data_IF_981239878574
#
_entry.id   IF_981239878574
#
_cell.length_a   1.000
_cell.length_b   1.000
_cell.length_c   1.000
_cell.angle_alpha   90.00
_cell.angle_beta   90.00
_cell.angle_gamma   90.00
#
_symmetry.space_group_name_H-M   'P 1'
#
loop_
_entity.id
_entity.type
_entity.pdbx_description
1 polymer ?
#
# COMPACT_ATOMS: atom_id res chain seq x y z
N UNK A 1 23.10 12.13 -4.77
CA UNK A 1 24.48 10.82 -4.94
C UNK A 1 23.76 9.61 -4.69
N UNK A 2 23.39 9.37 -3.33
CA UNK A 2 23.03 7.90 -2.86
C UNK A 2 22.06 7.09 -3.77
N UNK A 3 21.02 7.74 -4.16
CA UNK A 3 20.00 7.51 -5.50
C UNK A 3 20.82 6.67 -6.76
N UNK A 4 21.56 7.36 -7.04
CA UNK A 4 22.51 7.69 -8.49
C UNK A 4 23.24 6.06 -8.18
N UNK A 5 24.03 6.54 -6.98
CA UNK A 5 25.38 4.84 -6.28
C UNK A 5 24.29 3.75 -6.55
N UNK A 6 23.32 3.85 -5.87
CA UNK A 6 22.04 2.44 -5.55
C UNK A 6 21.68 2.02 -6.93
N UNK A 7 21.26 2.61 -8.04
CA UNK A 7 20.87 2.25 -9.30
C UNK A 7 22.14 1.58 -10.12
N UNK A 8 23.18 2.47 -10.14
CA UNK A 8 24.47 1.81 -10.60
C UNK A 8 24.87 0.96 -9.71
N UNK A 9 24.63 0.54 -8.78
CA UNK A 9 25.00 -0.72 -8.18
C UNK A 9 24.33 -1.81 -8.64
N UNK A 10 22.81 -1.77 -8.83
CA UNK A 10 21.54 -2.59 -8.73
C UNK A 10 22.26 -2.98 -10.47
N UNK A 11 22.13 -1.70 -11.64
CA UNK A 11 22.28 -2.46 -12.73
C UNK A 11 24.00 -2.63 -12.75
N UNK A 12 24.81 -3.18 -12.21
CA UNK A 12 26.14 -3.51 -12.04
C UNK A 12 26.05 -5.30 -11.84
N UNK A 13 24.94 -5.40 -10.33
CA UNK A 13 24.98 -6.57 -10.41
C UNK A 13 23.61 -7.22 -11.04
N UNK A 14 22.73 -6.49 -11.65
CA UNK A 14 21.25 -7.27 -12.50
C UNK A 14 22.04 -8.77 -13.20
N UNK A 15 23.54 -8.78 -14.09
CA UNK A 15 23.82 -10.03 -14.87
C UNK A 15 24.00 -10.97 -13.87
N UNK A 16 24.62 -10.70 -12.79
CA UNK A 16 24.94 -11.51 -11.78
C UNK A 16 23.87 -12.28 -11.06
N UNK A 17 22.40 -11.45 -10.91
CA UNK A 17 21.66 -12.07 -10.50
C UNK A 17 20.81 -13.02 -11.31
N UNK A 18 20.80 -12.77 -12.81
CA UNK A 18 20.30 -13.07 -13.59
C UNK A 18 21.37 -14.47 -13.64
N UNK A 19 22.41 -14.32 -13.69
CA UNK A 19 23.41 -15.66 -13.42
C UNK A 19 22.40 -16.86 -12.73
N UNK A 20 22.77 -16.39 -11.09
CA UNK A 20 22.35 -16.62 -10.16
C UNK A 20 21.20 -17.25 -10.50
N UNK A 21 20.25 -17.28 -10.80
CA UNK A 21 18.72 -17.52 -11.22
C UNK A 21 18.87 -18.66 -11.78
N UNK A 22 19.47 -18.82 -13.02
CA UNK A 22 19.80 -19.71 -14.20
C UNK A 22 20.49 -20.73 -13.50
N UNK A 23 22.04 -20.71 -12.90
CA UNK A 23 22.21 -21.71 -11.67
C UNK A 23 21.49 -22.42 -10.90
N UNK A 24 20.86 -21.56 -10.01
CA UNK A 24 19.50 -21.77 -8.97
C UNK A 24 18.64 -23.05 -9.92
N UNK A 25 17.82 -22.67 -11.22
CA UNK A 25 16.96 -23.52 -12.17
C UNK A 25 17.95 -24.94 -12.62
N UNK A 26 19.20 -24.93 -13.01
CA UNK A 26 20.07 -25.99 -13.79
C UNK A 26 20.63 -26.72 -12.12
N UNK A 27 20.80 -26.38 -10.89
CA UNK A 27 20.71 -27.15 -9.50
C UNK A 27 19.84 -27.85 -9.37
N UNK A 28 18.55 -27.04 -9.03
CA UNK A 28 16.87 -27.60 -9.08
C UNK A 28 16.59 -28.79 -10.12
N UNK A 29 16.92 -28.69 -11.20
CA UNK A 29 16.23 -29.92 -11.98
C UNK A 29 16.90 -30.67 -11.60
N UNK A 30 16.13 -32.52 -11.54
CA UNK A 30 16.46 -33.57 -11.44
C UNK A 30 16.89 -34.08 -12.70
N UNK A 31 16.34 -34.01 -13.98
CA UNK A 31 16.98 -34.15 -15.03
C UNK A 31 18.51 -33.56 -15.28
N UNK A 32 18.94 -32.94 -15.09
CA UNK A 32 20.56 -32.49 -14.90
C UNK A 32 21.39 -33.12 -14.39
N UNK A 33 22.98 -33.61 -15.24
CA UNK A 33 23.71 -33.76 -14.53
C UNK A 33 24.18 -33.45 -12.77
N UNK A 34 23.85 -32.40 -12.56
CA UNK A 34 23.89 -31.35 -11.76
C UNK A 34 22.84 -31.22 -10.95
N UNK A 35 21.94 -31.78 -10.95
CA UNK A 35 21.00 -31.92 -9.84
C UNK A 35 20.67 -33.19 -9.22
N UNK A 36 21.63 -34.20 -9.78
CA UNK A 36 21.48 -35.36 -9.44
C UNK A 36 23.07 -35.33 -8.14
N UNK A 37 23.55 -34.41 -7.94
CA UNK A 37 24.38 -34.40 -6.84
C UNK A 37 23.67 -34.13 -5.57
N UNK A 38 25.02 -34.87 -4.79
CA UNK A 38 24.16 -35.00 -3.57
C UNK A 38 23.91 -33.12 -2.23
N UNK A 39 24.61 -32.68 -3.00
CA UNK A 39 24.91 -31.02 -2.91
C UNK A 39 24.04 -30.00 -3.87
N UNK A 40 23.29 -30.29 -4.60
CA UNK A 40 22.93 -30.01 -5.89
C UNK A 40 21.37 -29.01 -5.03
N UNK A 41 20.75 -29.68 -4.36
CA UNK A 41 19.36 -28.48 -3.67
C UNK A 41 20.36 -27.48 -2.72
N UNK A 42 21.11 -27.68 -1.74
CA UNK A 42 22.22 -26.62 -1.38
C UNK A 42 22.71 -25.92 -2.08
N UNK A 43 22.91 -26.26 -3.07
CA UNK A 43 23.84 -25.05 -4.03
C UNK A 43 22.72 -24.21 -4.86
N UNK A 44 21.41 -25.06 -5.53
CA UNK A 44 20.50 -24.47 -5.96
C UNK A 44 19.78 -23.52 -5.04
N UNK A 45 19.39 -23.81 -3.84
CA UNK A 45 18.95 -22.49 -2.69
C UNK A 45 20.03 -21.70 -2.47
N UNK A 46 21.52 -21.80 -2.32
CA UNK A 46 22.34 -20.88 -2.13
C UNK A 46 22.39 -19.98 -3.34
N UNK A 47 22.21 -20.30 -4.56
CA UNK A 47 21.84 -19.19 -5.56
C UNK A 47 20.39 -18.44 -5.74
N UNK A 48 19.39 -19.40 -5.20
CA UNK A 48 18.57 -18.87 -5.13
C UNK A 48 18.24 -17.66 -4.21
N UNK A 49 18.75 -17.72 -3.21
CA UNK A 49 19.30 -16.35 -2.30
C UNK A 49 20.21 -15.47 -2.84
N UNK A 50 20.92 -15.91 -3.72
CA UNK A 50 21.60 -14.51 -4.15
C UNK A 50 20.95 -13.96 -5.18
N UNK A 51 20.65 -14.93 -5.84
CA UNK A 51 19.31 -13.88 -6.72
C UNK A 51 18.78 -13.21 -6.24
N UNK A 52 17.65 -13.65 -5.38
CA UNK A 52 16.72 -13.00 -4.21
C UNK A 52 17.87 -11.51 -3.93
N UNK A 53 19.03 -11.79 -3.72
CA UNK A 53 19.91 -10.44 -2.79
C UNK A 53 19.85 -9.74 -3.54
N UNK A 54 20.22 -9.53 -5.19
CA UNK A 54 20.70 -9.02 -6.10
C UNK A 54 19.11 -8.59 -7.54
N UNK A 55 18.31 -9.13 -7.45
CA UNK A 55 16.93 -9.41 -8.19
C UNK A 55 16.39 -7.67 -8.39
N UNK A 56 16.24 -7.48 -9.33
CA UNK A 56 15.24 -5.94 -9.21
C UNK A 56 13.63 -6.68 -9.02
N UNK A 57 12.93 -6.09 -7.74
CA UNK A 57 11.69 -6.08 -7.43
C UNK A 57 10.63 -5.37 -7.94
N UNK A 58 9.68 -5.61 -9.18
CA UNK A 58 8.93 -5.44 -10.13
C UNK A 58 7.59 -5.42 -9.39
N UNK A 59 6.66 -4.39 -9.68
CA UNK A 59 5.49 -4.41 -9.30
C UNK A 59 4.76 -5.70 -9.12
N UNK A 60 4.02 -6.59 -8.13
CA UNK A 60 3.43 -7.64 -8.29
C UNK A 60 1.97 -7.18 -8.98
N UNK A 61 1.61 -8.50 -9.69
CA UNK A 61 0.35 -8.53 -10.07
C UNK A 61 -0.56 -8.80 -8.83
N UNK A 62 -2.28 -8.08 -8.51
CA UNK A 62 -3.13 -9.22 -7.19
C UNK A 62 -3.09 -10.43 -7.29
N UNK A 63 -3.39 -10.76 -9.08
CA UNK A 63 -3.28 -12.36 -9.61
C UNK A 63 -4.02 -12.87 -8.65
N UNK A 64 -5.53 -12.41 -8.42
CA UNK A 64 -7.02 -12.91 -8.68
C UNK A 64 -7.72 -13.40 -9.26
N UNK A 65 -7.42 -14.52 -10.04
CA UNK A 65 -8.29 -15.09 -11.18
C UNK A 65 -9.66 -15.60 -10.67
N UNK A 66 -9.87 -16.31 -9.44
CA UNK A 66 -11.55 -16.35 -9.53
C UNK A 66 -11.41 -16.67 -7.85
N UNK A 67 -12.44 -16.68 -7.28
CA UNK A 67 -12.80 -16.50 -5.88
C UNK A 67 -14.27 -17.62 -5.65
N UNK A 68 -14.39 -18.16 -4.48
CA UNK A 68 -15.58 -18.99 -4.57
C UNK A 68 -16.49 -18.04 -3.94
N UNK A 69 -18.09 -17.91 -4.47
CA UNK A 69 -18.95 -17.91 -3.70
C UNK A 69 -20.34 -18.84 -3.85
N UNK A 70 -20.75 -18.39 -2.49
CA UNK A 70 -21.65 -19.90 -2.04
C UNK A 70 -21.18 -21.30 -2.74
N UNK A 71 -19.87 -21.63 -2.83
CA UNK A 71 -19.10 -22.96 -3.79
C UNK A 71 -19.23 -22.87 -5.26
N UNK A 72 -19.82 -21.73 -5.60
CA UNK A 72 -19.49 -21.55 -7.22
C UNK A 72 -18.33 -20.56 -7.52
N UNK A 73 -17.34 -21.02 -8.18
CA UNK A 73 -15.92 -20.43 -8.37
C UNK A 73 -16.13 -19.27 -9.84
N UNK A 74 -16.14 -18.18 -8.97
CA UNK A 74 -16.70 -16.69 -10.06
C UNK A 74 -15.22 -16.06 -10.63
N UNK A 75 -15.24 -15.92 -11.54
CA UNK A 75 -13.79 -15.97 -12.39
C UNK A 75 -13.36 -13.91 -12.44
N UNK A 76 -12.51 -13.56 -12.15
CA UNK A 76 -12.40 -12.48 -11.44
C UNK A 76 -11.55 -11.48 -12.95
N UNK A 77 -11.92 -10.66 -13.23
CA UNK A 77 -11.15 -10.08 -14.04
C UNK A 77 -10.66 -8.48 -13.68
N UNK A 78 -9.21 -7.94 -13.56
CA UNK A 78 -9.08 -6.87 -13.29
C UNK A 78 -9.05 -5.59 -14.34
N UNK A 79 -9.29 -4.75 -14.00
CA UNK A 79 -9.48 -3.40 -14.68
C UNK A 79 -9.14 -2.05 -14.31
N UNK A 80 -8.82 -1.25 -15.06
CA UNK A 80 -8.46 0.04 -14.77
C UNK A 80 -10.20 0.88 -15.16
N UNK A 81 -10.66 1.53 -13.95
CA UNK A 81 -11.67 2.30 -13.96
C UNK A 81 -11.57 3.70 -14.26
N UNK A 82 -10.61 4.25 -13.47
CA UNK A 82 -9.84 5.66 -13.67
C UNK A 82 -8.36 5.90 -13.49
N UNK A 83 -7.60 6.40 -14.49
CA UNK A 83 -6.26 6.51 -14.40
C UNK A 83 -5.80 7.75 -14.14
N UNK A 84 -5.14 8.16 -13.13
CA UNK A 84 -4.61 9.06 -12.65
C UNK A 84 -2.71 9.27 -12.57
N UNK A 85 -2.35 10.84 -12.96
CA UNK A 85 -1.03 10.53 -13.03
C UNK A 85 -0.36 9.80 -11.76
N UNK A 86 -0.75 10.16 -10.32
CA UNK A 86 0.05 9.13 -9.78
C UNK A 86 -1.34 8.17 -9.09
N UNK A 87 -2.10 7.76 -9.24
CA UNK A 87 -2.91 6.35 -8.61
C UNK A 87 -4.06 6.12 -9.80
N UNK A 88 -3.74 4.64 -9.68
CA UNK A 88 -5.20 3.44 -10.82
C UNK A 88 -6.24 3.53 -9.59
N UNK A 89 -7.39 3.87 -9.61
CA UNK A 89 -8.68 2.69 -9.36
C UNK A 89 -9.04 2.05 -10.18
N UNK A 90 -8.54 0.66 -9.83
CA UNK A 90 -9.27 -0.70 -10.00
C UNK A 90 -9.95 -1.49 -9.41
N UNK A 91 -10.56 -2.34 -10.58
CA UNK A 91 -11.69 -2.85 -10.22
C UNK A 91 -11.36 -4.44 -10.75
N UNK A 92 -12.09 -5.31 -9.52
CA UNK A 92 -12.35 -6.67 -10.10
C UNK A 92 -13.42 -7.05 -10.00
N UNK A 93 -13.87 -7.33 -11.07
CA UNK A 93 -15.06 -7.25 -12.20
C UNK A 93 -15.51 -8.86 -11.98
N UNK A 94 -16.36 -9.10 -11.28
CA UNK A 94 -16.95 -10.72 -11.04
C UNK A 94 -17.77 -11.68 -12.32
N UNK A 95 -17.59 -12.81 -12.38
CA UNK A 95 -18.20 -13.26 -13.84
C UNK A 95 -18.73 -14.34 -13.51
N UNK A 96 -20.10 -14.93 -13.90
CA UNK A 96 -20.29 -16.14 -13.61
C UNK A 96 -21.53 -16.58 -14.59
N UNK A 97 -21.77 -18.08 -15.15
CA UNK A 97 -22.36 -18.46 -16.02
C UNK A 97 -23.42 -18.94 -15.55
N UNK A 98 -23.40 -19.16 -14.36
CA UNK A 98 -24.65 -19.47 -12.80
C UNK A 98 -25.71 -18.19 -13.01
N UNK A 99 -27.00 -18.12 -13.65
CA UNK A 99 -28.01 -17.05 -13.45
C UNK A 99 -27.93 -16.23 -12.06
N UNK A 100 -28.52 -17.65 -11.51
CA UNK A 100 -28.52 -17.26 -9.64
C UNK A 100 -27.63 -16.68 -9.35
N UNK A 101 -26.40 -16.90 -9.47
CA UNK A 101 -25.28 -16.28 -8.71
C UNK A 101 -24.90 -14.99 -9.28
N UNK A 102 -25.24 -14.93 -10.60
CA UNK A 102 -25.04 -13.67 -11.35
C UNK A 102 -25.67 -12.56 -10.80
N UNK A 103 -26.96 -12.65 -10.10
CA UNK A 103 -28.11 -11.98 -10.07
C UNK A 103 -27.68 -11.52 -8.64
N UNK A 104 -27.51 -12.30 -7.88
CA UNK A 104 -26.81 -12.29 -6.60
C UNK A 104 -25.30 -10.93 -6.77
N UNK A 105 -24.36 -11.43 -7.32
CA UNK A 105 -23.46 -10.46 -7.64
C UNK A 105 -23.78 -9.33 -8.11
N UNK A 106 -24.92 -8.99 -8.42
CA UNK A 106 -25.42 -7.60 -9.20
C UNK A 106 -26.36 -6.90 -8.22
N UNK A 107 -26.79 -6.92 -7.05
CA UNK A 107 -27.08 -6.84 -5.93
C UNK A 107 -26.33 -6.62 -4.70
N UNK A 108 -25.44 -7.24 -4.62
CA UNK A 108 -24.25 -6.71 -3.22
C UNK A 108 -23.66 -5.53 -3.51
N UNK A 109 -23.27 -5.10 -2.73
CA UNK A 109 -22.89 -3.70 -2.06
C UNK A 109 -21.44 -3.43 -2.61
N UNK A 110 -21.14 -2.28 -2.84
CA UNK A 110 -19.67 -1.56 -3.42
C UNK A 110 -19.26 -1.16 -2.49
N UNK A 111 -17.89 -1.49 -2.02
CA UNK A 111 -16.78 -1.07 -1.48
C UNK A 111 -15.18 -0.74 -2.42
N UNK A 112 -14.68 0.48 -1.63
CA UNK A 112 -13.44 1.51 -1.69
C UNK A 112 -12.47 1.31 -1.07
N UNK A 113 -11.80 0.22 -1.16
CA UNK A 113 -10.43 0.08 -0.62
C UNK A 113 -9.51 1.23 -1.00
N UNK A 114 -8.94 2.02 -0.05
CA UNK A 114 -7.79 2.77 -0.45
C UNK A 114 -6.73 1.89 0.63
N UNK A 115 -5.54 1.60 -0.24
CA UNK A 115 -4.40 1.30 -0.60
C UNK A 115 -3.71 1.92 0.67
N UNK A 116 -2.70 1.94 1.58
CA UNK A 116 -1.22 2.73 1.53
C UNK A 116 -0.61 3.03 0.76
N UNK A 117 -0.03 4.76 0.98
CA UNK A 117 0.91 4.77 0.13
C UNK A 117 2.20 5.23 0.87
N UNK A 118 2.83 3.98 1.37
CA UNK A 118 3.77 4.14 2.46
C UNK A 118 4.91 3.01 1.63
N UNK A 119 5.28 3.30 0.40
CA UNK A 119 6.48 2.89 0.38
C UNK A 119 6.42 1.21 -0.43
N UNK A 120 4.86 0.63 -0.45
CA UNK A 120 4.53 -0.43 -0.81
C UNK A 120 3.56 -0.71 -2.06
N UNK A 121 3.36 -1.77 -2.86
CA UNK A 121 1.91 -1.63 -4.04
C UNK A 121 0.66 -2.03 -3.37
N UNK A 122 -0.69 -1.94 -3.74
CA UNK A 122 -1.30 -2.11 -3.38
C UNK A 122 -2.11 -3.62 -2.47
N UNK A 123 -1.02 -4.03 -4.16
CA UNK A 123 -1.13 -5.29 -3.57
C UNK A 123 -0.67 -6.85 -2.79
N UNK A 124 -0.05 -5.73 -1.42
CA UNK A 124 -0.21 -6.14 0.11
C UNK A 124 -1.51 -6.45 0.46
N UNK A 125 -2.79 -5.97 0.03
CA UNK A 125 -4.07 -6.27 0.33
C UNK A 125 -4.79 -6.78 -0.35
N UNK A 126 -4.21 -7.81 -1.17
CA UNK A 126 -4.68 -9.12 -2.25
C UNK A 126 -5.87 -9.64 -1.33
N UNK A 127 -4.91 -10.47 -0.50
CA UNK A 127 -5.90 -11.46 0.32
C UNK A 127 -7.21 -10.53 0.82
N UNK A 128 -7.24 -9.07 1.37
CA UNK A 128 -8.29 -8.57 1.61
C UNK A 128 -8.85 -8.49 0.66
N UNK A 129 -8.66 -8.39 -0.42
CA UNK A 129 -9.44 -8.02 -2.08
C UNK A 129 -10.19 -9.39 -1.86
N UNK A 130 -9.44 -10.30 -2.34
CA UNK A 130 -10.05 -11.57 -2.10
C UNK A 130 -10.88 -12.19 -1.43
N UNK A 131 -10.71 -11.78 -0.06
CA UNK A 131 -12.10 -11.63 1.03
C UNK A 131 -13.12 -11.00 0.66
N UNK A 132 -12.80 -9.62 0.26
CA UNK A 132 -13.86 -8.43 -0.02
C UNK A 132 -14.55 -9.19 -1.02
N UNK A 133 -13.91 -9.87 -1.93
CA UNK A 133 -14.77 -10.13 -3.63
C UNK A 133 -16.13 -11.63 -3.42
N UNK A 134 -15.68 -11.93 -2.48
CA UNK A 134 -16.88 -13.26 -1.85
C UNK A 134 -18.06 -12.33 -1.75
N UNK A 135 -18.47 -11.19 -1.20
CA UNK A 135 -19.68 -10.26 -1.17
C UNK A 135 -19.74 -8.51 -1.35
N UNK A 136 -19.04 -8.71 -2.36
CA UNK A 136 -18.80 -6.73 -2.85
C UNK A 136 -18.55 -7.38 -3.92
N UNK A 137 -18.62 -5.77 -4.40
CA UNK A 137 -17.76 -5.21 -6.30
C UNK A 137 -16.88 -4.39 -5.38
N UNK A 138 -15.57 -5.04 -5.50
CA UNK A 138 -14.28 -4.47 -4.79
C UNK A 138 -13.60 -3.32 -5.82
N UNK A 139 -13.69 -2.12 -5.51
CA UNK A 139 -12.21 -1.56 -6.21
C UNK A 139 -11.22 -1.05 -5.07
N UNK A 140 -10.37 -0.62 -5.66
CA UNK A 140 -9.32 -0.40 -4.76
C UNK A 140 -8.12 0.54 -5.90
N UNK A 141 -7.31 1.66 -4.74
CA UNK A 141 -6.75 2.49 -4.97
C UNK A 141 -5.42 1.97 -5.23
N UNK A 142 -4.73 2.20 -6.48
CA UNK A 142 -3.32 1.57 -6.79
C UNK A 142 -2.06 2.66 -6.65
N UNK A 143 -1.29 2.75 -6.02
CA UNK A 143 -0.65 3.90 -6.21
C UNK A 143 0.36 4.15 -6.99
N UNK A 144 0.96 4.76 -8.18
CA UNK A 144 1.89 4.56 -9.21
C UNK A 144 3.28 4.98 -8.45
N UNK A 145 4.23 4.74 -9.08
CA UNK A 145 5.85 4.13 -8.36
C UNK A 145 6.39 5.89 -8.78
N UNK A 146 6.49 7.12 -7.89
CA UNK A 146 6.79 8.69 -8.65
C UNK A 146 8.09 8.58 -9.15
N UNK A 147 8.21 7.26 -9.30
CA UNK A 147 10.09 7.26 -10.72
C UNK A 147 9.19 6.84 -11.76
N UNK A 148 8.05 6.89 -12.27
CA UNK A 148 7.47 6.81 -13.28
C UNK A 148 6.59 7.49 -13.63
N UNK A 149 6.15 8.65 -13.21
CA UNK A 149 5.59 9.52 -13.00
C UNK A 149 6.26 10.87 -13.89
N UNK A 150 6.00 11.76 -14.76
CA UNK A 150 6.53 12.20 -15.36
C UNK A 150 6.92 13.57 -15.30
N UNK A 151 7.41 14.47 -14.99
CA UNK A 151 7.55 15.89 -14.31
C UNK A 151 6.47 16.78 -14.72
N UNK A 152 5.93 16.63 -16.52
CA UNK A 152 4.63 17.30 -16.97
C UNK A 152 3.51 17.09 -16.33
N UNK A 153 3.49 16.14 -15.29
CA UNK A 153 2.21 15.43 -15.03
C UNK A 153 2.06 16.73 -13.44
N UNK A 154 2.99 16.65 -13.13
CA UNK A 154 2.79 18.05 -11.88
C UNK A 154 3.05 16.77 -10.19
N UNK A 155 3.45 17.98 -9.23
CA UNK A 155 3.82 17.16 -8.09
C UNK A 155 2.09 15.96 -7.60
N UNK A 156 2.51 15.67 -6.41
CA UNK A 156 1.17 15.08 -6.24
C UNK A 156 1.76 15.61 -4.32
N UNK A 157 0.64 16.29 -3.92
CA UNK A 157 0.02 16.72 -2.38
C UNK A 157 -0.65 15.88 -1.52
N UNK A 158 -0.17 15.68 -0.44
CA UNK A 158 -1.11 15.44 0.73
C UNK A 158 -2.81 15.64 0.90
N UNK A 159 -3.21 16.86 -0.30
CA UNK A 159 -4.30 17.21 -0.45
C UNK A 159 -4.72 16.58 -1.78
N UNK A 160 -3.73 16.47 -2.69
CA UNK A 160 -4.11 15.79 -3.88
C UNK A 160 -5.10 14.11 -3.27
N UNK A 161 -4.35 13.09 -2.58
CA UNK A 161 -4.96 12.53 -2.15
C UNK A 161 -6.30 12.32 -1.52
N UNK A 162 -6.47 13.23 -0.92
CA UNK A 162 -7.90 13.80 -0.42
C UNK A 162 -8.60 14.00 -1.55
N UNK A 163 -8.47 14.87 -2.08
CA UNK A 163 -8.94 14.84 -3.63
C UNK A 163 -9.55 13.88 -4.69
N UNK A 164 -8.60 12.98 -4.75
CA UNK A 164 -8.54 11.63 -5.38
C UNK A 164 -9.83 10.41 -4.48
N UNK A 165 -9.50 10.36 -3.41
CA UNK A 165 -10.33 9.69 -2.45
C UNK A 165 -11.96 10.15 -2.82
N UNK A 166 -12.18 11.52 -2.80
CA UNK A 166 -12.92 12.55 -2.94
C UNK A 166 -13.50 11.90 -4.46
N UNK A 167 -13.41 12.05 -5.38
CA UNK A 167 -13.38 11.77 -6.74
C UNK A 167 -13.75 10.46 -6.64
N UNK A 168 -12.94 9.59 -6.47
CA UNK A 168 -13.31 8.28 -6.18
C UNK A 168 -14.45 7.62 -5.54
N UNK A 169 -15.13 7.93 -4.75
CA UNK A 169 -16.75 8.04 -3.86
C UNK A 169 -17.62 8.38 -4.33
N UNK A 170 -17.05 10.27 -5.44
CA UNK A 170 -18.49 10.86 -6.04
C UNK A 170 -18.54 9.33 -7.40
N UNK A 171 -17.41 8.94 -7.76
CA UNK A 171 -17.70 7.93 -9.21
C UNK A 171 -18.37 6.94 -8.88
N UNK A 172 -18.00 6.01 -7.61
CA UNK A 172 -18.96 4.88 -7.16
C UNK A 172 -20.23 5.13 -6.83
N UNK A 173 -20.68 7.16 -5.99
CA UNK A 173 -22.07 6.89 -6.03
C UNK A 173 -22.58 7.25 -7.32
N UNK A 174 -21.76 7.99 -8.23
CA UNK A 174 -22.67 7.98 -10.21
C UNK A 174 -23.16 6.58 -9.83
N UNK A 175 -21.72 5.35 -10.10
CA UNK A 175 -22.13 4.24 -10.49
C UNK A 175 -23.35 3.59 -9.73
N UNK A 176 -23.59 3.20 -8.19
CA UNK A 176 -23.99 2.51 -7.32
C UNK A 176 -25.22 3.01 -6.88
N UNK A 177 -25.42 4.48 -6.55
CA UNK A 177 -25.87 5.36 -5.84
C UNK A 177 -25.27 4.99 -4.23
N UNK A 178 -24.31 4.24 -3.99
CA UNK A 178 -23.58 4.39 -2.91
C UNK A 178 -22.74 3.66 -2.56
N UNK A 179 -21.50 3.72 -1.80
CA UNK A 179 -20.70 3.00 -1.51
C UNK A 179 -20.22 2.61 0.18
N UNK A 180 -19.22 1.84 0.39
CA UNK A 180 -18.86 1.55 1.77
C UNK A 180 -17.30 1.78 1.13
N UNK A 181 -16.44 2.51 2.00
CA UNK A 181 -15.03 2.61 2.22
C UNK A 181 -14.22 2.15 3.58
N UNK A 182 -13.26 1.59 3.13
CA UNK A 182 -12.31 1.06 3.82
C UNK A 182 -10.79 1.57 3.61
N UNK A 183 -9.97 2.09 4.47
CA UNK A 183 -8.77 2.79 4.77
C UNK A 183 -7.90 1.76 5.91
N UNK A 184 -6.63 1.26 5.01
CA UNK A 184 -6.19 0.26 6.24
C UNK A 184 -4.11 0.92 6.15
N UNK A 185 -4.19 1.27 7.56
CA UNK A 185 -3.08 1.96 7.70
C UNK A 185 -3.25 3.53 7.25
N UNK A 186 -1.72 4.29 7.08
CA UNK A 186 -1.55 5.74 6.74
C UNK A 186 -3.26 6.42 5.68
N UNK A 187 -3.40 5.60 4.93
CA UNK A 187 -4.87 6.13 4.55
C UNK A 187 -6.04 6.60 5.71
N UNK A 188 -5.97 6.17 6.67
CA UNK A 188 -7.40 6.75 7.21
C UNK A 188 -7.13 8.30 8.01
N UNK A 189 -5.74 8.97 7.67
CA UNK A 189 -5.99 10.05 8.15
C UNK A 189 -7.07 10.45 6.65
N UNK A 190 -6.34 10.79 5.51
CA UNK A 190 -6.55 11.85 4.51
C UNK A 190 -8.41 11.52 3.68
N UNK A 191 -8.42 9.61 4.31
CA UNK A 191 -10.17 9.46 3.96
C UNK A 191 -10.70 10.03 4.81
N UNK A 192 -10.80 9.98 6.52
CA UNK A 192 -11.32 10.88 7.20
C UNK A 192 -11.50 12.16 6.91
N UNK A 193 -10.43 12.90 6.36
CA UNK A 193 -10.64 14.37 5.84
C UNK A 193 -11.90 14.60 4.15
N UNK A 194 -10.79 13.52 3.70
CA UNK A 194 -12.15 13.59 2.66
C UNK A 194 -13.65 13.86 2.92
N UNK A 195 -13.94 12.79 3.49
CA UNK A 195 -15.52 12.22 3.85
C UNK A 195 -16.31 13.69 4.87
N UNK A 196 -15.07 14.21 5.50
CA UNK A 196 -15.17 15.49 6.39
C UNK A 196 -15.45 16.64 5.20
N UNK A 197 -14.82 16.38 4.86
CA UNK A 197 -14.81 17.60 3.66
C UNK A 197 -15.88 17.50 2.97
N UNK A 198 -16.50 16.31 2.18
CA UNK A 198 -17.67 15.89 1.86
C UNK A 198 -19.15 15.75 2.34
N UNK A 199 -18.83 16.02 3.80
CA UNK A 199 -19.68 16.46 4.62
C UNK A 199 -19.81 17.41 5.12
N UNK A 200 -18.91 18.10 4.76
CA UNK A 200 -19.38 20.20 5.02
C UNK A 200 -19.96 20.71 4.11
N UNK A 201 -19.68 20.33 3.22
CA UNK A 201 -20.20 20.53 1.67
C UNK A 201 -21.71 19.99 1.19
N UNK A 202 -23.00 19.28 2.40
CA UNK A 202 -23.52 18.34 2.01
C UNK A 202 -23.73 17.58 0.80
N UNK A 203 -22.27 16.61 0.86
CA UNK A 203 -22.48 15.93 -0.07
C UNK A 203 -23.06 14.47 0.39
N UNK A 204 -23.51 13.57 -0.88
CA UNK A 204 -23.36 12.80 -0.40
C UNK A 204 -22.34 11.91 0.28
N UNK A 205 -22.19 10.85 1.34
CA UNK A 205 -21.29 10.46 1.74
C UNK A 205 -21.17 8.73 1.91
N UNK A 206 -19.92 8.13 1.55
CA UNK A 206 -19.62 6.57 2.33
C UNK A 206 -20.84 6.25 3.00
N UNK A 207 -22.17 4.80 2.70
CA UNK A 207 -22.30 4.59 3.85
C UNK A 207 -22.36 4.19 4.99
N UNK A 208 -20.69 3.25 4.87
CA UNK A 208 -19.70 3.08 6.13
C UNK A 208 -18.44 3.39 6.03
N UNK A 209 -17.72 3.68 6.82
CA UNK A 209 -16.02 4.10 6.73
C UNK A 209 -15.58 3.33 8.01
N UNK A 210 -14.75 2.21 7.28
CA UNK A 210 -14.23 1.35 7.92
C UNK A 210 -12.65 1.58 8.27
N UNK A 211 -11.75 1.89 9.37
CA UNK A 211 -10.61 2.36 9.36
C UNK A 211 -9.55 1.31 10.49
N UNK A 212 -8.77 1.33 9.99
CA UNK A 212 -7.51 -0.25 10.15
C UNK A 212 -6.20 0.16 10.65
N UNK A 213 -5.77 -0.17 11.77
CA UNK A 213 -4.33 0.29 12.41
C UNK A 213 -3.88 1.66 11.77
N UNK A 214 -4.21 2.62 11.62
CA UNK A 214 -3.68 3.80 11.25
C UNK A 214 -3.78 5.50 12.35
N UNK A 215 -2.63 6.52 11.82
CA UNK A 215 -2.87 7.02 12.75
C UNK A 215 -3.52 8.19 12.72
N UNK A 216 -4.14 8.33 13.45
CA UNK A 216 -5.49 9.09 13.64
C UNK A 216 -5.35 10.04 14.18
N UNK A 217 -4.56 9.79 15.75
CA UNK A 217 -4.30 10.29 16.68
C UNK A 217 -2.51 10.35 17.00
N UNK A 218 -1.62 9.94 16.15
CA UNK A 218 -0.72 9.92 16.52
C UNK A 218 0.40 10.35 17.75
N UNK A 219 -0.38 11.06 18.54
CA UNK A 219 -0.41 11.73 20.29
C UNK A 219 -0.23 10.21 20.87
N UNK A 220 -1.51 9.14 20.86
CA UNK A 220 -1.69 7.89 21.30
C UNK A 220 -0.61 6.82 21.73
N UNK A 221 -0.13 6.46 22.03
CA UNK A 221 0.52 5.41 22.11
C UNK A 221 1.64 4.94 21.25
N UNK A 222 2.43 6.53 21.43
CA UNK A 222 3.89 6.63 20.47
C UNK A 222 4.61 5.42 19.92
N UNK A 223 4.80 5.08 19.30
CA UNK A 223 6.04 3.67 18.49
C UNK A 223 6.70 5.06 17.75
N UNK A 224 8.08 3.79 17.06
CA UNK A 224 9.28 3.74 16.85
C UNK A 224 9.29 5.01 16.14
N UNK A 225 7.73 4.71 14.62
CA UNK A 225 7.58 5.92 13.99
C UNK A 225 7.44 6.85 14.22
N UNK A 226 6.33 6.65 15.46
CA UNK A 226 6.12 8.25 15.81
C UNK A 226 7.36 8.87 16.45
N UNK A 227 8.39 8.20 16.74
CA UNK A 227 9.53 8.96 17.81
C UNK A 227 10.37 9.71 16.77
N UNK A 228 10.44 8.80 15.58
CA UNK A 228 11.59 9.46 14.49
C UNK A 228 10.80 10.94 14.02
N UNK A 229 9.64 10.62 13.43
CA UNK A 229 8.80 11.98 13.36
C UNK A 229 8.85 13.17 13.81
N UNK A 230 8.33 13.22 15.27
CA UNK A 230 8.55 14.09 16.51
C UNK A 230 10.19 14.49 16.80
N UNK A 231 11.02 13.32 16.55
CA UNK A 231 12.53 13.88 17.11
C UNK A 231 13.24 14.89 15.84
N UNK A 232 13.06 14.76 14.80
CA UNK A 232 13.68 14.72 13.54
C UNK A 232 13.03 16.48 12.87
N UNK A 233 13.18 17.59 13.00
CA UNK A 233 12.78 18.92 12.00
C UNK A 233 12.54 18.37 10.55
N UNK A 234 11.57 18.97 10.12
CA UNK A 234 10.93 18.78 8.59
C UNK A 234 12.17 18.58 7.46
N UNK A 235 13.27 20.04 7.63
CA UNK A 235 14.22 19.81 7.12
C UNK A 235 15.16 18.79 7.07
N UNK A 236 15.31 18.20 8.31
CA UNK A 236 15.99 16.90 8.29
C UNK A 236 15.86 16.07 7.62
N UNK A 237 14.31 16.02 7.12
CA UNK A 237 13.62 14.88 6.49
C UNK A 237 14.35 15.00 4.93
N UNK A 238 13.70 16.67 4.59
CA UNK A 238 13.76 16.87 3.34
C UNK A 238 15.52 16.75 2.78
N UNK A 239 16.53 16.75 3.71
CA UNK A 239 18.23 16.77 3.74
C UNK A 239 18.20 15.43 3.09
N UNK A 240 17.92 14.15 4.37
CA UNK A 240 18.51 13.42 4.73
C UNK A 240 17.68 12.00 3.82
N UNK A 241 16.53 12.33 3.70
CA UNK A 241 15.74 11.09 3.07
C UNK A 241 15.34 11.54 1.48
N UNK A 242 15.30 12.51 0.89
CA UNK A 242 14.62 13.30 -0.18
C UNK A 242 15.85 13.13 -1.34
N UNK A 243 15.72 12.54 -2.55
CA UNK A 243 16.44 12.38 -3.81
C UNK A 243 15.88 12.75 -4.75
N UNK A 244 16.87 12.93 -6.05
CA UNK A 244 15.84 13.09 -7.43
C UNK A 244 16.01 11.48 -8.08
N UNK A 245 15.06 12.03 -8.50
CA UNK A 245 15.19 10.61 -9.51
C UNK A 245 16.15 10.08 -10.66
N UNK A 246 16.77 9.55 -11.07
CA UNK A 246 17.80 9.78 -11.67
C UNK A 246 17.49 9.34 -13.09
N UNK A 247 18.14 9.95 -14.48
CA UNK A 247 18.04 9.96 -15.58
C UNK A 247 17.17 8.96 -16.77
N UNK A 248 17.03 7.67 -16.32
CA UNK A 248 16.87 6.15 -16.48
C UNK A 248 15.22 6.48 -16.56
N UNK A 249 14.42 7.13 -15.82
CA UNK A 249 13.53 6.94 -15.32
C UNK A 249 12.54 7.98 -15.77
N UNK A 250 11.44 7.68 -16.32
CA UNK A 250 10.39 8.75 -16.98
C UNK A 250 10.18 10.42 -16.10
N UNK A 251 10.26 9.66 -14.72
CA UNK A 251 10.43 11.13 -13.57
C UNK A 251 11.48 11.35 -13.07
N UNK A 252 12.37 11.28 -14.23
CA UNK A 252 13.99 11.78 -13.90
C UNK A 252 13.96 12.88 -13.40
N UNK A 253 14.54 13.62 -12.17
CA UNK A 253 15.05 14.96 -11.82
C UNK A 253 13.83 15.10 -10.36
N UNK A 254 12.52 14.49 -10.53
CA UNK A 254 11.29 14.24 -9.88
C UNK A 254 12.01 14.21 -8.13
N UNK A 255 11.64 14.89 -7.28
CA UNK A 255 11.94 14.68 -6.36
C UNK A 255 11.01 13.83 -5.61
N UNK A 256 11.67 12.05 -4.63
CA UNK A 256 10.75 11.19 -4.04
C UNK A 256 11.56 11.08 -3.06
N UNK A 257 10.84 10.22 -1.74
CA UNK A 257 11.07 9.87 -0.69
C UNK A 257 11.56 8.34 -1.58
N UNK A 258 12.81 7.37 -1.76
CA UNK A 258 12.91 6.56 -2.64
C UNK A 258 12.99 5.14 -1.54
N UNK A 259 11.68 4.19 -2.91
CA UNK A 259 11.39 2.71 -2.03
C UNK A 259 12.28 2.06 -0.96
N UNK A 260 13.52 2.16 -1.67
CA UNK A 260 14.58 1.54 -0.72
C UNK A 260 15.47 2.04 0.14
N UNK A 261 15.02 2.81 0.23
CA UNK A 261 15.45 4.14 1.91
C UNK A 261 14.22 3.59 2.42
N UNK A 262 12.74 3.57 2.31
CA UNK A 262 12.06 3.69 3.19
C UNK A 262 11.97 1.94 3.67
N UNK A 263 12.69 0.98 2.95
CA UNK A 263 12.58 -0.28 3.08
C UNK A 263 13.41 -0.69 4.22
N UNK A 264 14.69 -0.05 3.66
CA UNK A 264 15.65 -0.14 5.10
C UNK A 264 15.53 0.54 6.04
N UNK A 265 14.90 2.24 6.18
CA UNK A 265 14.80 1.92 7.36
C UNK A 265 13.44 1.35 7.75
N UNK A 266 12.54 0.56 7.65
CA UNK A 266 11.43 -0.17 8.41
C UNK A 266 12.39 -1.38 9.00
N UNK A 267 13.09 -1.84 7.81
CA UNK A 267 13.73 -3.43 8.06
C UNK A 267 15.16 -3.15 9.84
N UNK A 268 15.67 -1.74 10.07
CA UNK A 268 16.55 -1.27 10.33
C UNK A 268 15.46 -0.91 11.67
N UNK A 269 14.48 -0.59 11.82
CA UNK A 269 13.51 -0.60 13.06
C UNK A 269 13.26 -2.23 13.76
N UNK A 270 13.65 -3.15 13.34
CA UNK A 270 13.07 -4.24 13.53
C UNK A 270 14.28 -5.32 12.99
N UNK A 271 15.28 -4.92 12.86
CA UNK A 271 16.48 -6.02 12.64
C UNK A 271 16.05 -7.82 12.71
N UNK A 272 16.11 -7.51 13.94
CA UNK A 272 15.99 -9.14 14.63
C UNK A 272 14.83 -10.04 14.03
N UNK A 273 14.13 -9.52 13.90
CA UNK A 273 12.60 -10.18 13.30
C UNK A 273 12.91 -10.51 11.29
N UNK A 274 13.50 -9.72 10.55
CA UNK A 274 14.11 -9.97 9.69
C UNK A 274 14.71 -10.63 9.07
N UNK A 275 15.82 -10.73 10.27
CA UNK A 275 16.99 -11.72 9.90
C UNK A 275 16.59 -12.96 10.60
N UNK A 276 15.80 -13.43 11.25
CA UNK A 276 14.96 -14.39 11.88
C UNK A 276 14.65 -14.65 10.73
N UNK A 277 13.68 -14.31 9.62
CA UNK A 277 12.50 -14.73 8.63
C UNK A 277 13.05 -15.00 7.55
N UNK A 278 14.75 -14.34 7.18
CA UNK A 278 15.22 -14.85 5.79
C UNK A 278 16.12 -16.56 6.58
N UNK A 279 16.39 -16.33 7.86
CA UNK A 279 17.19 -17.40 8.01
C UNK A 279 15.84 -18.39 8.27
N UNK A 280 14.78 -18.63 8.90
CA UNK A 280 13.33 -19.66 8.45
C UNK A 280 13.46 -19.59 7.04
N UNK A 281 13.04 -18.93 6.48
CA UNK A 281 13.26 -18.88 4.95
C UNK A 281 14.30 -19.81 4.36
N UNK A 282 15.42 -20.04 4.60
CA UNK A 282 16.90 -20.81 4.22
C UNK A 282 17.00 -21.84 4.37
N UNK A 283 15.98 -22.13 6.44
CA UNK A 283 15.60 -23.48 6.62
C UNK A 283 14.75 -24.21 5.61
N UNK A 284 13.54 -23.58 5.64
CA UNK A 284 12.57 -24.21 4.23
C UNK A 284 13.06 -24.68 3.26
N UNK A 285 13.60 -23.78 2.82
CA UNK A 285 14.17 -24.22 1.07
C UNK A 285 15.22 -25.11 1.45
N UNK A 286 15.94 -26.00 2.11
CA UNK A 286 16.87 -26.93 2.36
C UNK A 286 15.87 -28.72 3.16
N UNK A 287 14.84 -27.83 4.01
CA UNK A 287 13.51 -29.20 4.03
C UNK A 287 13.23 -29.65 2.72
N UNK A 288 12.85 -28.70 1.55
CA UNK A 288 12.07 -29.34 0.76
C UNK A 288 10.54 -29.43 1.22
N UNK A 289 10.19 -28.19 1.79
CA UNK A 289 8.86 -27.49 2.17
C UNK A 289 8.35 -26.96 1.28
N UNK A 290 7.89 -27.04 0.13
CA UNK A 290 8.08 -26.34 -1.14
C UNK A 290 6.49 -25.58 -0.88
N UNK A 291 5.77 -25.48 0.06
CA UNK A 291 4.56 -25.07 0.19
C UNK A 291 4.59 -23.95 1.40
N UNK A 292 5.40 -23.88 2.14
CA UNK A 292 5.91 -23.02 3.38
C UNK A 292 6.68 -22.33 2.55
N UNK A 293 7.50 -22.65 1.92
CA UNK A 293 9.07 -22.05 0.73
C UNK A 293 7.91 -20.75 -0.25
N UNK A 294 7.06 -21.76 -0.87
CA UNK A 294 6.69 -20.49 -2.01
C UNK A 294 5.81 -19.66 -1.11
N UNK A 295 4.98 -19.47 -0.24
CA UNK A 295 4.22 -18.50 0.63
C UNK A 295 5.16 -17.30 0.74
N UNK A 296 6.20 -18.20 1.70
CA UNK A 296 7.32 -16.95 1.80
C UNK A 296 7.93 -16.52 0.77
N UNK A 297 8.48 -17.35 -0.32
CA UNK A 297 8.68 -16.42 -1.27
C UNK A 297 7.94 -15.21 -2.13
N UNK A 298 6.57 -15.30 -1.83
CA UNK A 298 5.50 -14.83 -2.59
C UNK A 298 5.43 -13.34 -1.85
N UNK A 299 5.52 -13.15 -0.44
CA UNK A 299 5.34 -12.88 0.42
C UNK A 299 6.56 -11.32 0.81
N UNK A 300 7.86 -12.13 0.87
CA UNK A 300 9.31 -11.50 0.45
C UNK A 300 9.29 -10.84 -1.29
N UNK A 301 8.61 -11.39 -1.99
CA UNK A 301 8.70 -10.80 -3.22
C UNK A 301 7.82 -9.56 -3.22
N UNK A 302 6.88 -9.67 -2.55
CA UNK A 302 6.08 -8.80 -2.44
C UNK A 302 6.16 -7.02 -1.41
N UNK A 303 7.00 -7.69 -0.32
CA UNK A 303 7.89 -7.08 0.49
C UNK A 303 8.68 -6.36 0.14
N UNK A 304 9.27 -6.78 -0.89
CA UNK A 304 10.89 -5.68 -1.52
C UNK A 304 10.15 -5.21 -2.68
N UNK A 305 9.17 -5.59 -3.65
CA UNK A 305 8.28 -4.39 -4.22
C UNK A 305 8.17 -3.11 -3.43
N UNK A 306 9.01 -1.99 -3.81
CA UNK A 306 8.72 -0.83 -3.49
C UNK A 306 8.47 -0.22 -4.02
N UNK A 307 8.19 1.03 -3.85
CA UNK A 307 7.98 2.39 -4.65
C UNK A 307 8.17 3.47 -4.19
N UNK A 308 8.52 4.39 -5.00
CA UNK A 308 8.77 5.78 -4.75
C UNK A 308 7.91 6.42 -4.65
N UNK A 309 7.50 7.35 -3.09
CA UNK A 309 6.78 8.20 -2.98
C UNK A 309 7.54 9.72 -3.53
N UNK A 310 6.30 10.69 -3.73
CA UNK A 310 6.69 12.06 -4.47
C UNK A 310 6.95 12.99 -2.69
N UNK A 311 7.75 13.58 -2.54
CA UNK A 311 8.83 14.49 -1.71
C UNK A 311 7.27 15.43 -1.11
N UNK A 312 6.67 15.87 -1.91
CA UNK A 312 5.71 16.98 -1.06
C UNK A 312 4.64 16.28 -0.73
N UNK A 313 3.79 15.13 -1.04
CA UNK A 313 3.18 14.44 -0.42
C UNK A 313 3.55 13.95 1.33
N UNK A 314 5.08 13.29 1.09
CA UNK A 314 5.79 12.65 2.27
C UNK A 314 6.12 13.48 3.17
N UNK A 315 6.64 14.93 3.04
CA UNK A 315 7.15 15.91 3.64
C UNK A 315 5.26 16.29 4.39
N UNK A 316 4.82 16.84 3.73
CA UNK A 316 3.37 16.98 4.02
C UNK A 316 2.53 16.14 5.04
N UNK A 317 2.96 15.25 4.69
CA UNK A 317 2.21 14.11 5.76
C UNK A 317 3.38 13.85 6.72
N UNK A 318 4.27 14.12 6.95
CA UNK A 318 5.12 14.15 8.49
C UNK A 318 4.75 15.48 9.18
N UNK A 319 4.83 17.00 8.82
CA UNK A 319 4.15 17.66 9.11
C UNK A 319 2.97 17.71 9.36
N UNK A 320 1.90 17.25 8.86
CA UNK A 320 0.39 17.51 9.05
C UNK A 320 0.19 16.32 10.26
N UNK A 321 0.61 15.15 9.62
CA UNK A 321 -0.01 14.34 10.78
C UNK A 321 0.84 13.48 12.01
N UNK A 322 2.16 14.36 11.64
CA UNK A 322 3.13 13.37 12.76
C UNK A 322 3.52 14.53 13.85
N UNK A 323 4.06 15.64 13.34
CA UNK A 323 4.42 16.58 14.03
C UNK A 323 3.22 17.73 14.03
N UNK A 324 2.83 18.53 13.81
CA UNK A 324 1.37 19.50 13.87
C UNK A 324 0.18 18.66 14.22
N UNK A 325 -0.21 17.43 14.04
CA UNK A 325 -1.06 16.76 14.56
C UNK A 325 -2.38 17.42 14.03
N UNK A 326 -2.35 18.10 12.60
CA UNK A 326 -3.36 19.08 12.28
C UNK A 326 -4.91 19.05 12.14
N UNK A 327 -5.56 17.08 11.98
CA UNK A 327 -6.50 16.58 12.15
C UNK A 327 -6.99 16.57 13.51
N UNK A 328 -6.36 16.20 15.04
CA UNK A 328 -6.81 15.93 15.75
C UNK A 328 -7.29 17.72 16.62
N UNK A 329 -6.11 18.46 15.83
CA UNK A 329 -6.08 19.70 16.60
C UNK A 329 -6.78 20.84 15.81
N UNK A 330 -7.97 19.90 14.94
CA UNK A 330 -9.00 20.54 14.21
C UNK A 330 -8.43 22.43 13.05
N UNK A 331 -7.30 22.44 12.79
CA UNK A 331 -6.57 23.01 12.00
C UNK A 331 -5.88 22.55 10.72
N UNK A 332 -6.34 21.30 10.11
CA UNK A 332 -5.98 21.01 9.05
C UNK A 332 -7.15 21.82 7.83
N UNK A 333 -6.58 22.28 7.54
CA UNK A 333 -7.29 23.14 5.84
C UNK A 333 -6.61 22.36 4.50
N UNK A 334 -7.55 21.45 3.95
CA UNK A 334 -7.18 21.14 2.79
C UNK A 334 -7.31 21.81 0.92
N UNK A 335 -6.44 21.63 0.70
CA UNK A 335 -6.84 22.51 -0.97
C UNK A 335 -7.63 22.49 -1.57
N UNK A 336 -8.87 22.38 -2.40
CA UNK A 336 -9.12 21.87 -3.65
C UNK A 336 -8.67 21.99 -4.57
N UNK A 337 -9.34 21.17 -5.63
CA UNK A 337 -9.24 21.78 -7.00
C UNK A 337 -9.30 22.79 -8.19
N UNK A 338 -9.86 23.79 -6.97
CA UNK A 338 -10.18 25.19 -7.67
C UNK A 338 -8.88 25.92 -6.66
N UNK A 339 -8.15 25.45 -5.86
CA UNK A 339 -7.44 26.02 -5.54
C UNK A 339 -7.36 26.95 -4.17
N UNK A 340 -8.72 26.72 -3.77
CA UNK A 340 -9.59 27.28 -2.22
C UNK A 340 -9.15 25.77 -0.89
N UNK A 341 -8.69 26.78 0.14
CA UNK A 341 -8.19 26.04 1.82
C UNK A 341 -10.04 25.49 2.09
N UNK A 342 -10.42 24.83 2.40
CA UNK A 342 -11.43 23.96 2.99
C UNK A 342 -10.94 23.24 4.32
N UNK A 343 -11.08 24.04 5.42
CA UNK A 343 -11.43 23.28 6.81
C UNK A 343 -12.11 21.53 7.11
N UNK A 344 -11.02 20.30 7.20
CA UNK A 344 -11.38 19.54 7.88
C UNK A 344 -12.36 19.53 9.15
N UNK A 345 -13.01 19.15 9.25
CA UNK A 345 -14.50 19.18 10.22
C UNK A 345 -15.05 17.47 10.39
N UNK A 346 -14.34 16.52 11.15
CA UNK A 346 -15.17 15.45 11.55
C UNK A 346 -16.25 15.41 11.99
N UNK A 347 -16.33 16.15 12.81
CA UNK A 347 -17.82 16.80 13.70
C UNK A 347 -18.72 17.05 12.48
N UNK A 348 -18.74 17.30 11.26
CA UNK A 348 -19.67 17.66 10.24
C UNK A 348 -20.49 16.28 9.66
N UNK A 349 -19.52 14.75 9.93
CA UNK A 349 -20.36 13.44 9.46
C UNK A 349 -21.53 13.10 10.29
N UNK A 350 -22.30 13.31 9.83
CA UNK A 350 -23.54 12.18 10.32
C UNK A 350 -24.81 10.93 10.22
N UNK A 351 -24.33 10.70 8.65
CA UNK A 351 -25.03 9.39 8.06
C UNK A 351 -24.12 8.12 7.64
N UNK A 352 -22.85 8.26 7.89
CA UNK A 352 -21.89 7.16 7.61
C UNK A 352 -21.55 6.39 9.20
N UNK A 353 -21.82 5.57 8.72
CA UNK A 353 -21.13 4.32 10.42
C UNK A 353 -19.91 4.64 10.21
N UNK A 354 -19.06 4.45 11.23
CA UNK A 354 -17.69 4.13 11.77
C UNK A 354 -17.51 3.20 12.50
N UNK A 355 -16.13 2.37 11.73
CA UNK A 355 -15.74 1.41 12.15
C UNK A 355 -14.04 1.61 12.42
N UNK A 356 -13.36 1.38 13.83
CA UNK A 356 -12.28 1.23 13.65
C UNK A 356 -11.51 -0.15 14.12
N UNK A 357 -10.21 -0.33 13.81
CA UNK A 357 -10.03 -1.86 13.99
C UNK A 357 -8.38 -1.43 14.26
N UNK A 358 -7.91 -1.90 15.61
CA UNK A 358 -6.67 -1.85 15.95
C UNK A 358 -6.20 -3.36 16.08
N UNK A 359 -4.75 -3.33 15.96
CA UNK A 359 -3.69 -4.71 16.93
C UNK A 359 -3.18 -4.38 17.98
N UNK A 360 -3.21 -5.32 18.85
CA UNK A 360 -3.11 -4.82 20.68
C UNK A 360 -1.59 -4.74 20.03
N UNK A 361 -1.04 -5.60 19.33
CA UNK A 361 0.63 -5.65 19.32
C UNK A 361 0.98 -4.83 18.18
N UNK A 362 0.57 -3.94 17.11
CA UNK A 362 0.85 -2.84 16.71
C UNK A 362 1.93 -2.07 16.98
N UNK A 363 3.19 -2.53 16.08
CA UNK A 363 4.43 -1.68 16.90
C UNK A 363 4.57 -0.42 15.74
N UNK A 364 3.92 -0.27 14.73
CA UNK A 364 3.74 0.48 13.82
C UNK A 364 2.18 1.83 14.64
N UNK A 365 1.17 1.15 14.42
CA UNK A 365 0.07 2.22 14.75
C UNK A 365 -0.47 1.73 16.03
N UNK A 366 0.15 2.40 17.22
CA UNK A 366 -0.58 2.36 18.49
C UNK A 366 -1.03 2.28 18.54
N UNK A 367 -1.66 1.41 20.45
CA UNK A 367 -2.91 1.12 20.54
C UNK A 367 -4.11 3.15 20.95
N UNK A 368 -4.77 2.94 20.28
CA UNK A 368 -6.00 4.53 20.36
C UNK A 368 -5.43 5.10 19.51
N UNK A 369 -5.12 5.12 18.74
CA UNK A 369 -4.27 5.92 17.78
C UNK A 369 -5.73 5.83 16.30
N UNK A 370 -6.18 4.62 16.20
CA UNK A 370 -7.63 4.91 14.80
C UNK A 370 -8.79 5.33 15.98
N UNK A 371 -8.83 4.33 16.66
CA UNK A 371 -10.08 4.45 17.61
C UNK A 371 -10.22 5.99 18.31
N UNK A 372 -9.22 7.20 18.17
CA UNK A 372 -9.58 8.04 18.49
C UNK A 372 -10.29 9.16 17.28
N UNK A 373 -10.76 8.93 15.75
CA UNK A 373 -11.50 8.86 15.05
C UNK A 373 -13.03 8.63 15.76
N UNK A 374 -13.56 8.26 16.42
CA UNK A 374 -14.49 8.33 17.60
C UNK A 374 -14.73 9.49 18.03
N UNK A 375 -13.60 10.11 18.72
CA UNK A 375 -13.34 10.94 19.67
C UNK A 375 -13.70 12.56 18.43
N UNK A 376 -13.15 12.38 17.07
CA UNK A 376 -13.74 13.65 16.36
C UNK A 376 -14.71 13.61 15.70
N UNK A 377 -15.38 12.47 15.31
CA UNK A 377 -16.74 12.09 14.60
C UNK A 377 -17.47 12.62 15.93
N UNK A 378 -18.02 13.16 16.83
CA UNK A 378 -19.27 13.79 17.33
C UNK A 378 -20.35 13.85 16.72
N UNK A 379 -20.55 14.00 15.65
CA UNK A 379 -21.66 14.18 14.65
C UNK A 379 -22.41 12.58 14.42
N UNK A 380 -21.56 11.20 14.59
CA UNK A 380 -22.32 10.14 14.43
C UNK A 380 -22.95 9.65 15.92
N UNK A 381 -24.24 9.37 15.61
CA UNK A 381 -24.78 8.95 17.34
C UNK A 381 -24.50 7.51 17.13
N UNK A 382 -23.91 7.26 18.29
CA UNK A 382 -23.31 5.97 18.66
C UNK A 382 -24.43 5.01 19.43
#
# INVERSE_FOLDING_TARGET
MLYQIFEAQRSLMEPFADFAQAASKLYNNPLSPLGQHPLAQRVSAGYDLLYRLGKDYEKPEFGIKAVPVDGVDVAIHERVEIDKPFCELRRFKRFSDEPATLAKLKTQPVVLVVAPLSGHYATLLRDTVRTLLRDHKVYITDWKNARLVRLEDGEFHLDDYVNYVQEFIRYLHQQYGHCHIMSVCQPTVPVLAAVSLMASRGEKLPLSMTMMGGPIDARKSPTAVNNLAMNKSLSWFENNVIYRVPDNFPGAGRRVYPGFLQHTGFVAMNPDRHLKSHYDYFKDLIKGDNSSAESHRQFYDEYNAVLDMDADYYLETISTVFQEFKLVNGTWDVRNPKGQLERVRPQDIRSTALLTVEGELDDISGSGQTEAAHDLCTGIVR
#
